data_IF_436751814724
#
_entry.id   IF_436751814724
#
_cell.length_a   1.000
_cell.length_b   1.000
_cell.length_c   1.000
_cell.angle_alpha   90.00
_cell.angle_beta   90.00
_cell.angle_gamma   90.00
#
_symmetry.space_group_name_H-M   'P 1'
#
loop_
_entity.id
_entity.type
_entity.pdbx_description
1 polymer ?
#
# COMPACT_ATOMS: atom_id res chain seq x y z
N UNK A 1 10.23 7.24 -21.23
CA UNK A 1 9.17 6.97 -20.60
C UNK A 1 8.20 7.93 -20.84
N UNK A 2 8.40 9.09 -22.44
CA UNK A 2 7.31 10.19 -22.18
C UNK A 2 6.12 9.58 -22.49
N UNK A 3 5.02 10.58 -21.77
CA UNK A 3 5.40 10.63 -20.26
C UNK A 3 3.69 10.98 -19.72
N UNK A 4 3.46 10.74 -18.76
CA UNK A 4 1.93 10.52 -18.29
C UNK A 4 1.34 11.27 -18.15
N UNK A 5 0.90 11.79 -19.05
CA UNK A 5 0.24 13.01 -19.19
C UNK A 5 -0.78 13.77 -18.17
N UNK A 6 -1.36 13.31 -17.48
CA UNK A 6 -2.47 13.27 -16.36
C UNK A 6 -2.38 12.87 -14.87
N UNK A 7 -1.10 11.86 -15.38
CA UNK A 7 -0.68 11.54 -13.51
C UNK A 7 0.98 11.10 -13.71
N UNK A 8 1.42 10.82 -12.30
CA UNK A 8 2.64 10.44 -12.10
C UNK A 8 2.85 9.02 -11.91
N UNK A 9 4.13 8.52 -12.51
CA UNK A 9 4.89 7.43 -12.45
C UNK A 9 5.62 7.36 -11.07
N UNK A 10 5.26 7.40 -9.45
CA UNK A 10 5.95 7.33 -8.24
C UNK A 10 6.65 6.31 -7.66
N UNK A 11 6.12 5.13 -8.67
CA UNK A 11 6.42 3.76 -7.95
C UNK A 11 8.45 4.02 -8.24
N UNK A 12 8.80 3.01 -7.00
CA UNK A 12 10.18 2.70 -6.97
C UNK A 12 10.50 1.26 -6.77
N UNK A 13 11.01 0.34 -7.71
CA UNK A 13 10.90 -0.72 -7.07
C UNK A 13 11.91 -1.57 -5.98
N UNK A 14 13.00 -0.89 -5.93
CA UNK A 14 14.07 -0.87 -5.19
C UNK A 14 13.65 -0.85 -3.89
N UNK A 15 12.88 0.34 -3.56
CA UNK A 15 12.01 0.67 -2.23
C UNK A 15 11.14 -0.61 -1.46
N UNK A 16 10.58 -0.49 -2.79
CA UNK A 16 9.60 -1.70 -2.25
C UNK A 16 10.07 -3.07 -2.07
N UNK A 17 10.99 -3.29 -2.85
CA UNK A 17 11.77 -4.48 -2.65
C UNK A 17 12.46 -4.48 -0.80
N UNK A 18 12.51 -3.54 -0.82
CA UNK A 18 13.14 -3.85 0.81
C UNK A 18 12.35 -3.56 2.00
N UNK A 19 10.98 -3.16 1.72
CA UNK A 19 10.04 -2.94 2.76
C UNK A 19 9.48 -4.58 3.08
N UNK A 20 9.60 -4.52 4.78
CA UNK A 20 8.28 -5.35 5.04
C UNK A 20 6.48 -5.27 4.62
N UNK A 21 6.19 -6.43 4.42
CA UNK A 21 4.71 -6.38 3.50
C UNK A 21 4.18 -5.37 4.25
N UNK A 22 3.86 -5.27 5.19
CA UNK A 22 3.13 -3.73 6.32
C UNK A 22 3.56 -2.91 5.64
N UNK A 23 4.93 -2.40 5.60
CA UNK A 23 5.56 -0.98 5.02
C UNK A 23 5.41 -0.87 3.59
N UNK A 24 5.41 -2.22 3.04
CA UNK A 24 4.94 -1.83 1.63
C UNK A 24 3.38 -1.26 0.81
N UNK A 25 2.56 -2.09 1.76
CA UNK A 25 1.07 -1.24 1.75
C UNK A 25 1.20 0.23 2.54
N UNK A 26 1.56 0.38 3.34
CA UNK A 26 1.75 1.90 3.87
C UNK A 26 3.03 2.87 2.46
N UNK A 27 3.98 2.40 2.13
CA UNK A 27 4.18 2.90 0.72
C UNK A 27 3.69 2.94 -0.12
N UNK A 28 3.10 2.33 -0.58
CA UNK A 28 1.54 2.48 -1.58
C UNK A 28 1.15 3.06 -2.02
N UNK A 29 0.33 3.34 -0.45
CA UNK A 29 -0.91 4.24 -0.26
C UNK A 29 -0.38 5.50 -0.28
N UNK A 30 0.64 6.09 0.89
CA UNK A 30 1.31 7.45 0.12
C UNK A 30 1.65 7.62 -0.87
N UNK A 31 2.22 7.11 -1.84
CA UNK A 31 2.34 6.96 -3.44
C UNK A 31 1.47 7.17 -4.11
N UNK A 32 0.20 6.77 -4.00
CA UNK A 32 -0.99 7.19 -4.61
C UNK A 32 -1.43 8.27 -3.87
N UNK A 33 -1.71 8.80 -2.63
CA UNK A 33 -2.15 9.63 -1.95
C UNK A 33 -1.35 11.15 -2.11
N UNK A 34 0.04 10.75 -2.73
CA UNK A 34 0.81 11.83 -3.47
C UNK A 34 0.17 12.45 -4.37
N UNK A 35 -0.59 12.13 -4.93
CA UNK A 35 -1.16 12.86 -6.24
C UNK A 35 -2.64 12.74 -6.23
N UNK A 36 -3.02 14.37 -5.88
CA UNK A 36 -4.38 14.81 -5.41
C UNK A 36 -5.25 14.45 -6.61
N UNK A 37 -4.50 14.19 -8.01
CA UNK A 37 -5.63 13.74 -9.31
C UNK A 37 -6.25 12.04 -8.79
N UNK A 38 -5.22 11.41 -8.27
CA UNK A 38 -5.50 9.72 -7.45
C UNK A 38 -6.89 10.12 -6.21
N UNK A 39 -6.31 10.64 -5.18
CA UNK A 39 -7.10 10.54 -4.06
C UNK A 39 -7.32 12.01 -3.73
N UNK A 40 -8.22 12.93 -3.63
CA UNK A 40 -8.52 14.53 -4.01
C UNK A 40 -8.64 14.75 -2.22
N UNK A 41 -9.25 14.10 -1.40
CA UNK A 41 -9.81 15.04 -0.14
C UNK A 41 -9.87 13.72 1.11
N UNK A 42 -9.27 12.94 1.43
CA UNK A 42 -9.37 11.70 2.19
C UNK A 42 -9.99 10.57 1.87
N UNK A 43 -10.72 10.71 1.01
CA UNK A 43 -10.92 9.45 0.21
C UNK A 43 -9.93 8.28 -0.15
N UNK A 44 -10.45 7.04 -0.54
CA UNK A 44 -9.46 6.13 -1.12
C UNK A 44 -8.68 5.14 -0.06
N UNK A 45 -8.77 4.08 -0.16
CA UNK A 45 -8.66 2.92 0.57
C UNK A 45 -7.13 1.85 -0.15
N UNK A 46 -6.55 1.16 0.62
CA UNK A 46 -5.45 0.12 0.51
C UNK A 46 -5.35 -1.07 0.94
N UNK A 47 -5.68 -2.20 0.42
CA UNK A 47 -5.38 -2.90 1.63
C UNK A 47 -4.58 -4.08 1.04
N UNK A 48 -3.48 -4.99 1.83
CA UNK A 48 -2.90 -6.59 1.75
C UNK A 48 -3.41 -7.35 2.51
N UNK A 49 -3.31 -8.56 1.98
CA UNK A 49 -3.58 -9.93 2.63
C UNK A 49 -2.26 -10.30 3.15
N UNK A 50 -2.49 -10.66 4.25
CA UNK A 50 -0.87 -11.35 4.57
C UNK A 50 -1.22 -12.06 5.77
N UNK A 51 0.01 -12.98 5.96
CA UNK A 51 -0.37 -14.39 7.01
C UNK A 51 0.32 -14.01 8.06
N UNK A 52 -0.83 -13.65 9.55
CA UNK A 52 -0.38 -12.89 10.91
C UNK A 52 -1.08 -14.62 11.50
N UNK A 53 -0.03 -14.05 13.12
CA UNK A 53 -0.93 -14.97 13.75
C UNK A 53 -1.74 -14.66 14.87
N UNK A 54 -2.46 -15.73 15.00
CA UNK A 54 -3.97 -14.73 15.67
C UNK A 54 -3.38 -15.15 16.85
N UNK A 55 -3.69 -13.92 17.62
CA UNK A 55 -3.71 -13.83 19.32
C UNK A 55 -4.47 -14.89 20.23
N UNK A 56 -6.02 -15.37 19.77
CA UNK A 56 -6.69 -16.00 20.27
C UNK A 56 -5.76 -17.75 20.42
N UNK A 57 -5.69 -18.05 19.03
CA UNK A 57 -5.51 -19.21 19.00
C UNK A 57 -3.93 -19.95 18.84
N UNK A 58 -3.13 -18.61 18.35
CA UNK A 58 -2.04 -19.14 17.76
C UNK A 58 -1.66 -19.69 16.97
N UNK A 59 -2.92 -19.77 15.81
CA UNK A 59 -2.78 -20.28 14.13
C UNK A 59 -2.48 -19.00 13.10
N UNK A 60 -1.89 -19.54 12.27
CA UNK A 60 -1.63 -18.62 11.17
C UNK A 60 -2.71 -18.52 10.52
N UNK A 61 -3.22 -17.69 10.26
CA UNK A 61 -4.32 -17.23 9.23
C UNK A 61 -4.20 -15.54 8.47
N UNK A 62 -4.70 -16.17 7.22
CA UNK A 62 -4.74 -14.40 6.56
C UNK A 62 -5.58 -13.48 6.97
N UNK A 63 -4.84 -12.01 7.09
CA UNK A 63 -5.39 -11.23 7.21
C UNK A 63 -5.44 -10.41 6.17
N UNK A 64 -6.65 -9.19 6.40
CA UNK A 64 -6.35 -8.65 5.26
C UNK A 64 -6.76 -7.37 5.97
N UNK A 65 -5.34 -6.44 5.69
CA UNK A 65 -4.70 -5.28 6.55
C UNK A 65 -5.36 -4.29 5.52
N UNK A 66 -5.95 -3.33 6.17
CA UNK A 66 -6.80 -2.15 5.43
C UNK A 66 -5.82 -0.86 5.81
N UNK A 67 -5.51 0.53 5.17
CA UNK A 67 -5.34 0.96 5.65
C UNK A 67 -6.12 2.38 6.15
N UNK A 68 -6.38 2.74 7.42
CA UNK A 68 -7.09 3.71 8.12
C UNK A 68 -6.43 5.16 7.48
#
# INVERSE_FOLDING_TARGET
PDEYQHVKYLWEDHIADELSPVDNLVYRSNKLGEDQRITNTGGGNTSAKLMETDPLTGEQVEVLWVKG
#
